data_IF_932230513508
#
_entry.id   IF_932230513508
#
_cell.length_a   1.000
_cell.length_b   1.000
_cell.length_c   1.000
_cell.angle_alpha   90.00
_cell.angle_beta   90.00
_cell.angle_gamma   90.00
#
_symmetry.space_group_name_H-M   'P 1'
#
loop_
_entity.id
_entity.type
_entity.pdbx_description
1 polymer ?
#
# COMPACT_ATOMS: atom_id res chain seq x y z
N UNK A 1 -17.90 1.63 5.37
CA UNK A 1 -18.53 2.45 5.80
C UNK A 1 -20.10 2.22 4.63
N UNK A 2 -20.99 1.94 5.75
CA UNK A 2 -21.95 0.75 5.18
C UNK A 2 -23.36 1.90 5.09
N UNK A 3 -24.14 2.12 4.12
CA UNK A 3 -25.47 2.79 3.88
C UNK A 3 -26.49 1.87 3.88
N UNK A 4 -27.68 1.83 4.50
CA UNK A 4 -29.12 1.44 3.86
C UNK A 4 -29.73 2.54 3.68
N UNK A 5 -30.23 2.10 2.02
CA UNK A 5 -31.16 3.19 1.51
C UNK A 5 -30.96 4.87 1.64
N UNK A 6 -29.85 4.64 1.89
CA UNK A 6 -29.07 6.38 1.89
C UNK A 6 -28.76 6.66 3.01
N UNK A 7 -29.13 6.26 3.89
CA UNK A 7 -28.80 6.25 5.30
C UNK A 7 -27.79 6.02 6.13
N UNK A 8 -26.80 6.61 6.44
CA UNK A 8 -25.60 6.05 7.26
C UNK A 8 -25.52 5.31 8.85
N UNK A 9 -25.05 3.84 8.73
CA UNK A 9 -25.39 3.07 9.33
C UNK A 9 -23.89 2.56 10.30
N UNK A 10 -22.91 3.38 9.96
CA UNK A 10 -21.88 2.80 10.82
C UNK A 10 -20.08 2.76 9.79
N UNK A 11 -19.36 2.42 10.10
CA UNK A 11 -18.05 2.25 10.09
C UNK A 11 -17.73 0.78 10.82
N UNK A 12 -17.89 -0.26 9.67
CA UNK A 12 -17.58 -1.58 10.38
C UNK A 12 -16.37 -2.49 9.86
N UNK A 13 -15.85 -3.18 10.89
CA UNK A 13 -14.68 -4.09 10.10
C UNK A 13 -14.91 -5.84 10.02
N UNK A 14 -15.35 -5.87 8.55
CA UNK A 14 -15.64 -7.28 8.16
C UNK A 14 -14.83 -8.53 9.01
N UNK A 15 -15.44 -9.56 9.79
CA UNK A 15 -17.22 -10.11 9.73
C UNK A 15 -17.88 -8.77 10.62
N UNK A 16 -18.46 -8.83 10.92
CA UNK A 16 -19.43 -7.89 11.76
C UNK A 16 -21.04 -8.32 11.82
N UNK A 17 -22.42 -8.64 12.09
CA UNK A 17 -23.53 -8.71 12.47
C UNK A 17 -24.05 -7.13 12.44
N UNK A 18 -24.76 -6.58 11.54
CA UNK A 18 -25.72 -5.31 11.32
C UNK A 18 -26.69 -5.67 11.71
N UNK A 19 -27.39 -4.99 12.79
CA UNK A 19 -28.87 -5.46 13.04
C UNK A 19 -29.30 -4.09 12.57
N UNK A 20 -30.15 -4.82 11.84
CA UNK A 20 -31.14 -3.64 10.93
C UNK A 20 -32.69 -3.75 11.12
N UNK A 21 -33.38 -2.82 11.74
CA UNK A 21 -34.56 -2.47 12.19
C UNK A 21 -35.87 -2.22 11.30
N UNK A 22 -35.35 -2.20 9.91
CA UNK A 22 -36.13 -1.49 8.71
C UNK A 22 -36.79 -3.15 8.01
N UNK A 23 -37.52 -2.77 7.82
CA UNK A 23 -39.02 -4.00 6.59
C UNK A 23 -38.88 -3.26 5.68
N UNK A 24 -39.10 -4.44 4.33
CA UNK A 24 -39.51 -4.20 2.95
C UNK A 24 -38.14 -4.34 2.36
N UNK A 25 -38.29 -3.59 0.83
CA UNK A 25 -37.15 -3.39 0.39
C UNK A 25 -35.96 -2.40 0.23
N UNK A 26 -34.81 -3.06 0.93
CA UNK A 26 -33.74 -2.61 0.91
C UNK A 26 -32.45 -2.43 0.51
N UNK A 27 -31.78 -1.56 0.16
CA UNK A 27 -30.52 -1.34 -0.62
C UNK A 27 -29.31 -0.92 0.66
N UNK A 28 -28.36 -2.02 0.50
CA UNK A 28 -27.14 -1.96 1.09
C UNK A 28 -25.88 -1.51 0.16
N UNK A 29 -24.80 -0.27 0.27
CA UNK A 29 -23.96 0.28 -0.22
C UNK A 29 -22.96 0.43 0.68
N UNK A 30 -21.61 -0.54 0.44
CA UNK A 30 -20.98 -0.58 0.77
C UNK A 30 -19.59 0.32 0.37
N UNK A 31 -19.05 1.07 1.24
CA UNK A 31 -17.86 2.00 0.56
C UNK A 31 -16.82 1.39 1.36
N UNK A 32 -15.43 0.89 0.74
CA UNK A 32 -14.39 0.18 0.78
C UNK A 32 -13.59 1.27 1.66
N UNK A 33 -13.21 1.23 2.82
CA UNK A 33 -12.34 2.02 3.36
C UNK A 33 -10.88 0.98 3.55
N UNK A 34 -9.92 2.22 4.09
CA UNK A 34 -8.36 2.06 4.37
C UNK A 34 -7.74 2.85 5.76
N UNK A 35 -6.79 2.24 6.56
CA UNK A 35 -6.13 2.74 6.92
C UNK A 35 -5.12 3.87 6.07
N UNK A 36 -5.80 5.41 6.14
CA UNK A 36 -4.76 6.47 5.55
C UNK A 36 -3.43 6.32 6.29
N UNK A 37 -1.97 6.07 5.30
CA UNK A 37 -1.22 5.81 5.49
C UNK A 37 -0.88 5.22 7.09
N UNK A 38 -1.51 3.67 6.95
CA UNK A 38 -1.74 2.93 8.32
C UNK A 38 -1.72 3.50 9.43
N UNK A 39 -2.58 4.48 9.47
CA UNK A 39 -3.29 5.20 11.11
C UNK A 39 -4.02 4.57 11.37
N UNK A 40 -4.27 4.06 12.24
CA UNK A 40 -5.45 3.31 12.85
C UNK A 40 -6.65 3.84 13.06
N UNK A 41 -6.24 5.57 13.58
CA UNK A 41 -7.46 6.44 13.81
C UNK A 41 -7.75 7.04 13.33
N UNK A 42 -7.14 7.15 11.68
CA UNK A 42 -7.29 7.73 10.71
C UNK A 42 -7.86 6.63 9.44
N UNK A 43 -9.55 6.12 9.54
CA UNK A 43 -10.03 5.09 8.62
C UNK A 43 -10.90 6.19 7.78
N UNK A 44 -10.49 6.12 6.70
CA UNK A 44 -11.29 6.50 5.18
C UNK A 44 -11.81 6.28 4.38
N UNK A 45 -12.58 6.59 3.75
CA UNK A 45 -13.35 5.38 2.34
C UNK A 45 -12.03 5.87 1.15
N UNK A 46 -11.85 4.52 1.00
CA UNK A 46 -10.74 4.72 -0.10
C UNK A 46 -11.25 5.06 -1.55
N UNK A 47 -10.64 5.67 -1.96
CA UNK A 47 -11.52 6.89 -3.35
C UNK A 47 -10.80 6.22 -4.48
N UNK A 48 -9.97 5.08 -4.38
CA UNK A 48 -9.83 4.45 -5.74
C UNK A 48 -10.76 3.16 -6.16
N UNK A 49 -11.36 2.59 -5.05
CA UNK A 49 -12.33 1.33 -4.89
C UNK A 49 -13.60 1.90 -5.54
N UNK A 50 -14.08 1.12 -6.02
CA UNK A 50 -15.67 0.96 -6.02
C UNK A 50 -16.32 0.75 -5.46
N UNK A 51 -17.84 1.64 -5.33
CA UNK A 51 -18.87 1.08 -4.30
C UNK A 51 -19.22 -0.16 -4.42
N UNK A 52 -19.69 -0.92 -3.66
CA UNK A 52 -20.51 -2.12 -3.72
C UNK A 52 -22.19 -2.34 -3.38
N UNK A 53 -23.11 -2.36 -3.67
CA UNK A 53 -24.43 -2.90 -3.58
C UNK A 53 -25.12 -3.65 -3.62
N UNK A 54 -25.55 -4.41 -2.34
CA UNK A 54 -26.63 -4.92 -2.60
C UNK A 54 -28.14 -4.84 -2.37
N UNK A 55 -29.37 -5.50 -2.40
CA UNK A 55 -30.41 -5.09 -2.36
C UNK A 55 -31.33 -6.40 -1.91
N UNK A 56 -32.07 -6.51 -1.42
CA UNK A 56 -32.92 -8.05 -0.83
C UNK A 56 -34.48 -6.85 0.21
N UNK A 57 -34.81 -8.19 0.27
CA UNK A 57 -36.25 -7.81 1.06
C UNK A 57 -35.90 -8.12 2.25
N UNK A 58 -35.89 -7.14 3.72
CA UNK A 58 -35.56 -7.31 4.81
C UNK A 58 -37.05 -7.20 5.88
N UNK A 59 -36.75 -8.38 6.73
CA UNK A 59 -37.96 -8.85 7.29
C UNK A 59 -37.65 -9.51 8.65
N UNK A 60 -38.51 -9.34 9.65
CA UNK A 60 -38.31 -9.65 10.73
C UNK A 60 -37.93 -10.93 11.19
N UNK A 61 -36.80 -11.19 12.28
CA UNK A 61 -35.98 -12.93 11.72
C UNK A 61 -35.14 -13.15 11.00
N UNK A 62 -35.24 -12.47 9.76
CA UNK A 62 -34.31 -13.24 8.46
C UNK A 62 -33.10 -12.76 9.25
N UNK A 63 -32.12 -13.44 8.72
CA UNK A 63 -30.51 -13.28 8.52
C UNK A 63 -29.72 -13.44 6.95
N UNK A 64 -29.32 -12.52 6.50
CA UNK A 64 -29.14 -12.33 5.53
C UNK A 64 -27.15 -12.18 5.34
N UNK A 65 -26.82 -13.21 4.73
CA UNK A 65 -25.35 -13.04 4.64
C UNK A 65 -24.92 -12.49 3.06
N UNK A 66 -24.06 -11.55 3.55
CA UNK A 66 -23.46 -10.14 2.31
C UNK A 66 -21.99 -10.06 2.57
N UNK A 67 -21.57 -10.53 1.04
CA UNK A 67 -20.05 -10.61 1.09
C UNK A 67 -20.09 -9.59 -0.16
N UNK A 68 -19.29 -8.33 0.42
CA UNK A 68 -18.97 -7.39 -0.60
C UNK A 68 -17.66 -7.49 -0.80
N UNK A 69 -18.13 -7.60 -2.45
CA UNK A 69 -16.15 -7.34 -3.17
C UNK A 69 -15.89 -6.18 -2.88
N UNK A 70 -14.26 -6.18 -2.82
CA UNK A 70 -13.74 -4.63 -3.74
C UNK A 70 -12.99 -5.06 -4.98
N UNK A 71 -13.20 -3.65 -5.55
CA UNK A 71 -12.86 -3.98 -7.39
C UNK A 71 -12.42 -2.46 -7.13
N UNK A 72 -11.37 -2.26 -7.94
CA UNK A 72 -11.03 -0.61 -8.49
C UNK A 72 -12.04 -0.10 -9.12
N UNK A 73 -12.49 1.47 -9.13
CA UNK A 73 -12.97 1.88 -10.03
C UNK A 73 -12.51 1.84 -11.67
N UNK A 74 -13.35 2.01 -12.54
CA UNK A 74 -12.99 1.89 -13.71
C UNK A 74 -12.18 3.54 -13.96
N UNK A 75 -11.10 2.97 -14.69
CA UNK A 75 -10.24 4.55 -15.07
C UNK A 75 -8.55 4.20 -14.05
N UNK A 76 -8.91 3.55 -13.32
CA UNK A 76 -7.41 3.35 -12.36
C UNK A 76 -6.69 2.98 -13.11
N UNK A 77 -5.47 3.77 -12.75
CA UNK A 77 -4.28 3.75 -13.53
C UNK A 77 -3.46 2.94 -12.61
N UNK A 78 -2.42 2.24 -13.51
CA UNK A 78 -0.91 1.39 -12.46
C UNK A 78 -0.27 1.96 -12.98
N UNK A 79 0.77 2.71 -12.23
CA UNK A 79 1.96 3.07 -12.81
C UNK A 79 3.02 2.48 -12.26
N UNK A 80 2.50 1.49 -11.06
CA UNK A 80 3.90 0.33 -10.92
C UNK A 80 2.95 -0.86 -10.63
N UNK A 81 3.39 -1.90 -10.76
CA UNK A 81 2.62 -3.12 -10.40
C UNK A 81 4.17 -4.02 -10.05
N UNK A 82 4.11 -4.52 -8.70
CA UNK A 82 5.53 -5.31 -8.48
C UNK A 82 5.46 -6.75 -7.26
N UNK A 83 5.15 -7.62 -8.30
CA UNK A 83 4.69 -8.76 -7.27
C UNK A 83 5.96 -10.19 -7.10
N UNK A 84 6.46 -9.26 -7.63
CA UNK A 84 8.02 -10.71 -7.47
C UNK A 84 7.75 -11.94 -8.30
N UNK A 85 6.94 -12.24 -8.74
CA UNK A 85 6.28 -13.90 -9.52
C UNK A 85 7.74 -13.81 -10.66
N UNK A 86 7.02 -12.82 -11.39
CA UNK A 86 8.41 -12.98 -12.82
C UNK A 86 9.84 -12.66 -12.34
N UNK A 87 10.11 -11.50 -11.94
CA UNK A 87 11.35 -10.63 -12.07
C UNK A 87 10.95 -9.83 -10.68
N UNK A 88 12.20 -8.94 -10.41
CA UNK A 88 12.84 -8.33 -9.36
C UNK A 88 12.77 -6.18 -10.04
N UNK A 89 12.02 -5.83 -9.78
CA UNK A 89 11.42 -4.48 -10.77
C UNK A 89 12.64 -3.37 -9.51
N UNK A 90 12.83 -3.59 -8.58
CA UNK A 90 13.40 -3.06 -7.62
C UNK A 90 15.26 -3.21 -7.73
N UNK A 91 15.44 -2.71 -8.65
CA UNK A 91 17.07 -3.29 -8.79
C UNK A 91 18.10 -1.85 -8.68
N UNK A 92 17.49 -0.29 -8.82
CA UNK A 92 18.10 0.29 -8.95
C UNK A 92 18.77 0.74 -7.52
N UNK A 93 19.69 0.20 -6.82
CA UNK A 93 20.65 -0.07 -6.45
C UNK A 93 21.23 1.29 -5.95
N UNK A 94 20.91 2.11 -4.90
CA UNK A 94 21.40 3.25 -4.55
C UNK A 94 22.54 3.84 -3.37
N UNK A 95 22.73 3.27 -2.29
CA UNK A 95 23.59 2.75 -1.70
C UNK A 95 24.91 2.52 -1.91
N UNK A 96 26.08 2.62 -1.65
CA UNK A 96 27.44 2.33 -1.39
C UNK A 96 27.73 0.72 -1.19
N UNK A 97 26.96 0.06 -0.18
CA UNK A 97 27.41 -0.93 0.24
C UNK A 97 27.01 -1.94 -0.38
N UNK A 98 28.12 -3.17 -1.48
CA UNK A 98 27.98 -3.96 -1.98
C UNK A 98 27.24 -5.27 -1.41
N UNK A 99 27.45 -5.34 -0.18
CA UNK A 99 26.15 -7.01 0.07
C UNK A 99 24.60 -6.24 0.34
N UNK A 100 24.65 -5.34 0.14
CA UNK A 100 23.16 -4.82 0.61
C UNK A 100 22.13 -4.67 -1.48
N UNK A 101 21.15 -5.12 -0.97
CA UNK A 101 19.98 -5.51 -2.05
C UNK A 101 18.97 -5.98 -1.74
N UNK A 102 17.71 -5.26 -2.52
CA UNK A 102 16.23 -6.14 -2.52
C UNK A 102 16.52 -7.40 -3.30
N UNK A 103 16.37 -8.26 -3.29
CA UNK A 103 16.67 -9.52 -3.96
C UNK A 103 14.81 -10.17 -3.78
N UNK A 104 14.85 -11.18 -4.76
CA UNK A 104 13.39 -11.41 -5.29
C UNK A 104 13.54 -13.68 -4.05
N UNK A 105 12.98 -13.43 -3.41
CA UNK A 105 13.16 -14.87 -2.60
C UNK A 105 11.49 -15.40 -2.07
N UNK A 106 11.84 -16.83 -1.96
CA UNK A 106 11.03 -17.73 -1.88
C UNK A 106 10.70 -18.15 -0.10
N UNK A 107 11.33 -17.10 0.65
CA UNK A 107 11.42 -17.45 2.35
C UNK A 107 10.80 -17.42 3.26
N UNK A 108 9.54 -15.73 2.61
CA UNK A 108 8.30 -15.46 3.29
C UNK A 108 7.75 -14.99 2.14
N UNK A 109 6.57 -15.32 1.79
CA UNK A 109 5.64 -15.01 1.14
C UNK A 109 4.31 -14.60 1.21
N UNK A 110 3.32 -13.24 0.63
CA UNK A 110 2.42 -13.50 1.26
C UNK A 110 0.99 -14.02 -0.09
N UNK A 111 1.61 -13.85 -1.15
CA UNK A 111 1.08 -14.65 -2.21
C UNK A 111 2.19 -15.29 -3.57
N UNK A 112 1.29 -16.00 -4.15
CA UNK A 112 2.08 -16.60 -4.91
C UNK A 112 3.71 -17.74 -4.50
N UNK A 113 4.87 -17.64 -5.07
CA UNK A 113 6.00 -17.83 -4.65
C UNK A 113 7.03 -17.37 -3.89
N UNK A 114 7.01 -16.03 -4.68
CA UNK A 114 7.76 -14.85 -4.45
C UNK A 114 7.71 -13.92 -3.38
N UNK A 115 8.57 -13.39 -3.13
CA UNK A 115 8.62 -11.59 -2.54
C UNK A 115 10.02 -11.20 -2.73
N UNK A 116 9.86 -10.00 -2.33
CA UNK A 116 11.43 -9.26 -2.52
C UNK A 116 11.58 -8.62 -0.98
N UNK A 117 12.78 -9.58 -0.77
CA UNK A 117 13.47 -9.63 0.12
C UNK A 117 14.59 -8.76 0.73
N UNK A 118 14.81 -7.79 2.14
CA UNK A 118 15.68 -7.02 2.06
C UNK A 118 16.39 -7.52 3.09
N UNK A 119 17.65 -7.66 3.52
CA UNK A 119 18.38 -8.39 4.47
C UNK A 119 19.50 -7.75 5.12
N UNK A 120 19.61 -7.02 6.55
CA UNK A 120 20.25 -6.09 6.88
C UNK A 120 20.88 -6.69 7.93
N UNK A 121 22.67 -6.27 8.02
CA UNK A 121 23.40 -7.19 9.10
C UNK A 121 24.73 -6.13 9.35
N UNK A 122 25.96 -6.48 9.82
CA UNK A 122 27.29 -5.91 9.73
C UNK A 122 27.82 -5.14 8.27
N UNK A 123 27.69 -6.24 7.70
CA UNK A 123 28.04 -6.08 6.15
C UNK A 123 26.87 -5.33 5.52
N UNK A 124 25.46 -5.95 5.48
CA UNK A 124 24.62 -4.65 4.70
C UNK A 124 23.98 -4.29 5.48
N UNK A 125 25.00 -3.06 6.16
CA UNK A 125 24.69 -1.97 7.17
C UNK A 125 23.52 -1.37 6.79
N UNK A 126 22.92 -0.82 5.28
CA UNK A 126 22.42 0.20 4.73
C UNK A 126 22.12 -0.48 3.38
N UNK A 127 20.63 -0.57 3.38
CA UNK A 127 19.73 -0.53 1.92
C UNK A 127 19.27 0.71 1.60
N UNK A 128 19.73 1.12 -0.04
CA UNK A 128 18.49 2.29 -0.29
C UNK A 128 18.70 1.50 -1.99
N UNK A 129 17.06 1.50 -2.04
CA UNK A 129 16.56 0.79 -3.59
C UNK A 129 15.66 1.41 -3.84
N UNK A 130 15.19 1.30 -5.63
CA UNK A 130 14.47 2.07 -5.89
C UNK A 130 14.41 0.87 -7.28
N UNK A 131 12.53 1.31 -7.66
CA UNK A 131 12.54 0.73 -9.02
C UNK A 131 13.15 1.22 -9.78
N UNK A 132 13.25 0.00 -10.75
CA UNK A 132 14.42 0.54 -11.97
C UNK A 132 13.75 1.22 -13.09
N UNK A 133 12.25 1.53 -13.29
CA UNK A 133 12.34 2.22 -14.52
C UNK A 133 11.22 3.45 -13.76
N UNK A 134 11.51 4.69 -14.20
CA UNK A 134 10.75 6.05 -13.95
C UNK A 134 9.04 6.53 -14.08
N UNK A 135 8.54 6.33 -13.48
CA UNK A 135 7.36 6.58 -13.62
C UNK A 135 7.12 7.98 -14.38
N UNK A 136 6.26 8.08 -14.79
CA UNK A 136 5.92 9.01 -16.04
C UNK A 136 4.33 9.30 -15.82
N UNK A 137 3.43 10.63 -15.50
CA UNK A 137 2.46 10.77 -15.87
C UNK A 137 1.64 10.75 -14.27
N UNK A 138 2.51 10.33 -13.27
CA UNK A 138 1.86 10.65 -11.61
C UNK A 138 0.81 12.02 -11.84
N UNK A 139 -0.13 12.41 -11.17
CA UNK A 139 -0.53 13.54 -10.86
C UNK A 139 -0.09 14.34 -9.65
N UNK A 140 -0.04 15.32 -10.13
CA UNK A 140 0.96 16.47 -9.20
C UNK A 140 -0.17 17.76 -9.11
N UNK A 141 -1.30 17.47 -9.34
CA UNK A 141 -2.55 18.67 -9.42
C UNK A 141 -3.25 18.69 -7.67
N UNK A 142 -2.08 17.64 -6.89
CA UNK A 142 -2.71 17.96 -5.09
C UNK A 142 -4.36 17.40 -5.11
N UNK A 143 -5.02 17.23 -6.07
CA UNK A 143 -6.21 16.95 -6.41
C UNK A 143 -6.92 15.33 -6.67
N UNK A 144 -6.45 14.79 -7.67
CA UNK A 144 -6.45 13.16 -7.95
C UNK A 144 -5.80 12.65 -7.09
N UNK A 145 -6.46 11.10 -6.74
CA UNK A 145 -6.14 11.22 -5.35
C UNK A 145 -5.05 9.65 -5.86
N UNK A 146 -3.55 9.59 -5.25
CA UNK A 146 -2.53 8.88 -5.55
C UNK A 146 -1.95 8.13 -4.71
N UNK A 147 -1.88 6.68 -4.70
CA UNK A 147 -1.33 5.73 -3.55
C UNK A 147 -0.48 4.83 -4.16
N UNK A 148 0.49 4.46 -2.94
CA UNK A 148 1.51 3.68 -2.62
C UNK A 148 0.75 2.45 -1.93
N UNK A 149 0.45 1.10 -3.01
CA UNK A 149 0.05 0.12 -1.74
C UNK A 149 0.76 -1.11 -1.84
N UNK A 150 1.17 -1.50 -0.52
CA UNK A 150 1.82 -2.86 -0.91
C UNK A 150 1.70 -3.91 0.43
N UNK A 151 2.15 -5.00 0.77
CA UNK A 151 2.04 -6.16 1.50
C UNK A 151 3.80 -6.30 1.90
N UNK A 152 3.71 -6.04 3.66
CA UNK A 152 4.64 -6.31 4.11
C UNK A 152 4.65 -6.93 5.08
N UNK A 153 6.36 -7.52 5.64
CA UNK A 153 6.58 -8.61 6.77
C UNK A 153 7.63 -7.64 6.88
N UNK A 154 8.14 -7.10 8.24
CA UNK A 154 9.21 -6.74 8.61
C UNK A 154 10.30 -7.13 10.42
N UNK A 155 11.12 -7.21 10.58
CA UNK A 155 11.70 -7.27 11.64
C UNK A 155 12.70 -6.26 12.15
N UNK A 156 12.42 -4.75 11.55
CA UNK A 156 13.18 -3.73 11.34
C UNK A 156 12.21 -2.68 10.73
N UNK A 157 12.47 -1.69 11.44
CA UNK A 157 11.59 -0.44 10.60
C UNK A 157 12.58 0.17 9.51
N UNK A 158 11.96 0.65 8.57
CA UNK A 158 12.18 0.63 6.58
C UNK A 158 11.75 2.48 6.07
N UNK A 159 12.18 2.85 6.00
CA UNK A 159 11.41 4.49 5.10
C UNK A 159 11.15 4.13 3.80
N UNK A 160 10.12 4.71 3.38
CA UNK A 160 9.53 4.91 2.21
C UNK A 160 9.88 6.17 1.48
N UNK A 161 10.70 6.63 0.24
CA UNK A 161 10.90 7.70 0.12
C UNK A 161 10.42 7.82 -1.48
N UNK A 162 10.17 8.99 -2.36
CA UNK A 162 9.97 9.15 -3.97
C UNK A 162 11.28 9.98 -4.50
N UNK A 163 12.03 9.29 -5.33
CA UNK A 163 12.89 9.80 -6.29
C UNK A 163 12.43 10.72 -7.18
N UNK A 164 12.61 11.96 -7.44
CA UNK A 164 11.92 13.07 -8.58
C UNK A 164 13.00 13.31 -9.32
N UNK A 165 12.88 13.00 -10.68
CA UNK A 165 13.56 12.76 -11.56
C UNK A 165 13.27 14.08 -12.70
N UNK A 166 13.75 15.16 -12.76
CA UNK A 166 13.43 16.07 -14.14
C UNK A 166 13.94 15.57 -15.43
N UNK A 167 13.23 16.43 -16.32
CA UNK A 167 13.36 16.62 -17.97
C UNK A 167 15.47 16.35 -18.10
N UNK A 168 16.26 17.41 -17.22
CA UNK A 168 17.59 17.42 -18.03
C UNK A 168 18.37 16.23 -17.06
N UNK A 169 17.41 15.36 -16.77
CA UNK A 169 18.03 13.99 -15.42
C UNK A 169 18.46 14.12 -14.20
N UNK A 170 18.10 15.95 -13.85
CA UNK A 170 18.84 15.66 -12.51
C UNK A 170 17.71 15.28 -11.42
N UNK A 171 17.79 14.84 -9.90
CA UNK A 171 17.04 13.62 -9.29
C UNK A 171 17.48 14.66 -7.56
N UNK A 172 16.17 14.13 -7.02
CA UNK A 172 16.62 14.23 -5.54
C UNK A 172 15.61 13.33 -5.08
N UNK A 173 15.35 12.93 -4.34
CA UNK A 173 15.37 12.06 -3.21
C UNK A 173 14.56 12.75 -1.96
N UNK A 174 13.37 12.08 -1.28
CA UNK A 174 12.68 12.67 -0.10
C UNK A 174 12.26 11.42 0.62
N UNK A 175 12.64 10.85 1.52
CA UNK A 175 11.64 9.97 2.50
C UNK A 175 10.98 10.71 3.46
N UNK A 176 9.73 10.36 3.38
CA UNK A 176 8.43 10.62 3.92
C UNK A 176 7.70 10.30 5.06
N UNK A 177 7.94 8.80 5.04
CA UNK A 177 7.19 7.64 5.43
C UNK A 177 8.00 6.81 6.75
N UNK A 178 7.83 6.66 7.55
CA UNK A 178 8.52 5.27 8.28
C UNK A 178 7.95 4.07 8.84
N UNK A 179 8.02 3.22 8.20
CA UNK A 179 7.15 1.59 8.28
C UNK A 179 7.90 1.22 9.67
N UNK A 180 6.95 1.06 10.66
CA UNK A 180 7.24 0.04 12.14
C UNK A 180 7.60 -1.33 11.72
N UNK A 181 8.50 -1.86 12.65
CA UNK A 181 8.65 -3.80 12.32
C UNK A 181 7.24 -4.36 12.65
N UNK A 182 6.67 -5.54 12.08
CA UNK A 182 5.39 -6.30 11.88
C UNK A 182 5.88 -7.85 11.90
N UNK A 183 5.67 -8.36 12.73
CA UNK A 183 6.11 -10.16 12.52
C UNK A 183 4.71 -10.39 11.61
N UNK A 184 3.34 -9.87 11.34
CA UNK A 184 3.06 -10.40 10.48
C UNK A 184 2.92 -9.99 9.06
N UNK A 185 2.59 -10.30 7.81
CA UNK A 185 1.67 -9.47 7.17
C UNK A 185 1.15 -8.91 6.97
N UNK A 186 1.28 -7.31 6.71
CA UNK A 186 0.24 -5.97 6.55
C UNK A 186 0.08 -5.55 5.31
N UNK A 187 -1.10 -5.02 5.18
CA UNK A 187 -0.98 -3.69 4.01
C UNK A 187 -0.84 -2.48 4.36
N UNK A 188 -0.10 -1.90 3.80
CA UNK A 188 -0.19 -0.15 3.82
C UNK A 188 -1.00 0.28 2.53
N UNK A 189 -1.34 1.38 2.63
CA UNK A 189 -1.97 2.40 1.49
C UNK A 189 -1.55 3.59 2.08
N UNK A 190 -0.42 3.66 1.84
CA UNK A 190 0.38 5.49 1.78
C UNK A 190 0.17 6.59 0.49
N UNK A 191 -0.74 7.75 1.27
CA UNK A 191 -1.06 8.40 0.27
C UNK A 191 0.20 8.86 -0.27
N UNK A 192 0.20 9.30 -1.56
CA UNK A 192 1.31 9.99 -2.54
C UNK A 192 1.04 11.54 -3.00
N UNK A 193 -0.34 11.82 -2.52
CA UNK A 193 -1.27 12.70 -3.34
C UNK A 193 0.08 14.49 -2.99
N UNK A 194 0.04 14.38 -1.89
CA UNK A 194 0.59 15.62 -1.32
C UNK A 194 1.78 15.61 -1.81
N UNK A 195 2.76 14.63 -1.67
CA UNK A 195 4.30 14.10 -1.86
C UNK A 195 4.26 14.86 -3.50
N UNK A 196 3.61 13.71 -4.26
CA UNK A 196 3.57 14.29 -5.48
C UNK A 196 3.19 15.97 -5.76
N UNK A 197 2.24 16.70 -5.10
CA UNK A 197 2.14 17.88 -5.52
C UNK A 197 3.02 19.18 -5.31
N UNK A 198 3.82 18.80 -3.76
CA UNK A 198 4.96 19.40 -3.31
C UNK A 198 6.56 19.64 -4.11
N UNK A 199 6.33 18.22 -4.67
CA UNK A 199 7.64 18.06 -5.21
C UNK A 199 7.21 18.42 -7.00
N UNK A 200 6.55 17.99 -7.68
CA UNK A 200 6.48 18.36 -8.91
C UNK A 200 7.05 18.61 -10.26
N UNK A 201 7.92 16.97 -10.29
CA UNK A 201 8.78 16.32 -10.67
C UNK A 201 7.70 15.67 -12.05
N UNK A 202 8.79 15.42 -13.30
CA UNK A 202 7.67 15.00 -14.51
C UNK A 202 7.71 13.17 -14.45
N UNK A 203 8.47 13.24 -13.70
CA UNK A 203 8.87 11.42 -13.16
C UNK A 203 9.60 10.90 -12.19
N UNK A 204 8.63 9.94 -11.56
CA UNK A 204 9.48 9.42 -9.96
C UNK A 204 9.76 7.61 -10.13
N UNK A 205 10.82 7.63 -8.79
CA UNK A 205 10.74 5.99 -8.72
C UNK A 205 10.40 6.10 -7.06
N UNK A 206 9.51 4.84 -6.89
CA UNK A 206 9.46 4.81 -5.28
C UNK A 206 10.87 4.18 -5.08
N UNK A 207 11.40 4.58 -3.79
CA UNK A 207 12.18 4.22 -2.81
C UNK A 207 11.94 3.51 -1.36
N UNK A 208 12.94 2.51 -0.92
CA UNK A 208 12.74 1.80 0.43
C UNK A 208 14.09 1.75 0.61
N UNK A 209 14.54 2.11 2.23
CA UNK A 209 15.32 2.77 2.76
C UNK A 209 15.41 2.15 4.28
N UNK A 210 16.66 1.09 4.82
CA UNK A 210 16.49 1.01 5.82
C UNK A 210 18.28 0.83 6.73
N UNK A 211 18.80 0.86 7.89
CA UNK A 211 19.78 0.90 8.46
C UNK A 211 19.64 0.32 9.36
N UNK A 212 20.35 -0.99 9.57
CA UNK A 212 21.17 -1.70 10.59
C UNK A 212 22.00 -1.21 11.82
N UNK A 213 21.15 -1.41 12.79
CA UNK A 213 21.45 -0.74 14.24
C UNK A 213 23.08 -1.08 14.63
N UNK A 214 23.56 -0.27 14.86
CA UNK A 214 24.89 0.19 15.45
C UNK A 214 24.79 -1.26 16.84
N UNK A 215 24.15 -1.09 17.47
CA UNK A 215 24.54 -1.79 18.71
C UNK A 215 23.12 -3.31 18.86
N UNK A 216 22.96 -3.82 17.58
CA UNK A 216 21.96 -4.45 17.20
C UNK A 216 22.17 -5.76 17.96
N UNK A 217 21.14 -6.68 18.72
CA UNK A 217 21.03 -7.93 19.35
C UNK A 217 21.27 -8.95 18.67
N UNK A 218 21.05 -8.46 16.96
CA UNK A 218 20.69 -9.35 16.28
C UNK A 218 21.71 -9.92 15.55
N UNK A 219 22.38 -10.60 14.62
CA UNK A 219 23.24 -10.27 13.35
C UNK A 219 22.29 -10.02 12.42
N UNK A 220 21.38 -10.30 12.13
CA UNK A 220 20.55 -10.02 10.95
C UNK A 220 18.96 -9.84 10.81
N UNK A 221 18.62 -8.69 10.03
CA UNK A 221 16.95 -8.18 10.26
C UNK A 221 16.50 -8.66 8.52
N UNK A 222 15.48 -9.15 8.68
CA UNK A 222 14.64 -9.09 7.33
C UNK A 222 13.55 -8.26 7.15
N UNK A 223 13.41 -7.96 5.88
CA UNK A 223 12.12 -6.78 5.40
C UNK A 223 11.51 -7.41 4.28
N UNK A 224 10.55 -7.72 4.49
CA UNK A 224 9.86 -8.81 3.22
C UNK A 224 8.85 -7.67 2.61
N UNK A 225 8.75 -7.45 1.40
CA UNK A 225 7.76 -6.39 0.54
C UNK A 225 6.87 -7.68 -0.76
N UNK A 226 5.88 -7.53 -0.73
CA UNK A 226 5.18 -8.05 -1.72
C UNK A 226 3.78 -7.30 -2.16
N UNK A 227 3.47 -7.51 -3.62
CA UNK A 227 2.45 -6.65 -4.03
C UNK A 227 2.07 -5.32 -3.93
N UNK A 228 3.44 -5.30 -4.52
CA UNK A 228 3.56 -3.21 -4.26
C UNK A 228 2.83 -2.45 -5.39
N UNK A 229 2.08 -1.65 -5.60
CA UNK A 229 1.47 -0.90 -6.65
C UNK A 229 1.61 0.85 -6.27
N UNK A 230 1.74 1.30 -7.66
CA UNK A 230 1.32 2.71 -7.75
C UNK A 230 0.42 2.80 -8.04
N UNK A 231 -0.96 3.05 -7.46
CA UNK A 231 -2.07 3.61 -8.29
C UNK A 231 -2.94 5.15 -8.18
N UNK A 232 -3.50 5.64 -9.40
CA UNK A 232 -4.18 6.84 -9.30
C UNK A 232 -5.61 7.15 -9.99
N UNK A 233 -6.13 7.83 -10.31
CA UNK A 233 -7.30 7.62 -10.90
C UNK A 233 -6.83 8.68 -12.38
#
# INVERSE_FOLDING_TARGET
WVNANGSFLGVFNPPVDIYYLDQGETRFTFYPGIRNNGISSDPIQYPIFAVDSFSFLAAEGVDIEIQPATAYKPGTVFSLVADFELSNSFTDNRDTVSASNLIRSSVDVFEGQFSGQMVLSEEAYFIEVGHAVPMSGLPTDGSTPAYLEFRYKSEIEFSIGLLGINLDGQSASRFFYLVRPSPDWNMLYINLTDELELSGYPAYKILFRSLYPDDSPEPQYNIFLDNIKVVHL
#
